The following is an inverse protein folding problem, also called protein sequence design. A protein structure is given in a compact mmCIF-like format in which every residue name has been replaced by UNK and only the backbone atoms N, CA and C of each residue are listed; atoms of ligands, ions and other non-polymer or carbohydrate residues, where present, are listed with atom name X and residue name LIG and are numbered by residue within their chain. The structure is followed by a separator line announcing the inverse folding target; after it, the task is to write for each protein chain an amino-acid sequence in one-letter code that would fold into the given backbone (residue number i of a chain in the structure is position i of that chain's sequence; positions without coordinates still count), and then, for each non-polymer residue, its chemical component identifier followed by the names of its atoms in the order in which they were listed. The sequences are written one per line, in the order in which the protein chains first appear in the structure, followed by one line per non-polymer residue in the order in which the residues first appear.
data_IF_850021164075
#
_entry.id   IF_850021164075
#
_cell.length_a   1.000
_cell.length_b   1.000
_cell.length_c   1.000
_cell.angle_alpha   90.00
_cell.angle_beta   90.00
_cell.angle_gamma   90.00
#
_symmetry.space_group_name_H-M   'P 1'
#
loop_
_entity.id
_entity.type
_entity.pdbx_description
1 polymer ?
#
# COMPACT_ATOMS: atom_id res chain seq x y z
N UNK A 1 -18.73 39.84 -36.06
CA UNK A 1 -18.12 38.55 -36.87
C UNK A 1 -17.71 37.93 -35.68
N UNK A 2 -17.88 36.81 -35.18
CA UNK A 2 -17.49 35.94 -34.27
C UNK A 2 -16.52 35.45 -34.45
N UNK A 3 -15.04 35.51 -33.88
CA UNK A 3 -13.90 34.77 -33.94
C UNK A 3 -14.18 33.33 -33.42
N UNK A 4 -13.41 32.53 -34.20
CA UNK A 4 -13.95 31.05 -33.96
C UNK A 4 -13.49 30.75 -32.14
N UNK A 5 -14.64 30.17 -31.47
CA UNK A 5 -14.10 30.16 -29.80
C UNK A 5 -13.53 28.18 -30.65
N UNK A 6 -12.58 27.89 -29.95
CA UNK A 6 -11.97 26.15 -29.97
C UNK A 6 -11.62 25.67 -28.68
N UNK A 7 -12.55 25.17 -28.41
CA UNK A 7 -12.49 24.43 -26.67
C UNK A 7 -12.30 22.69 -26.90
N UNK A 8 -11.20 22.36 -26.57
CA UNK A 8 -10.57 21.15 -26.53
C UNK A 8 -10.56 20.02 -25.47
N UNK A 9 -11.29 19.05 -25.71
CA UNK A 9 -11.88 17.66 -24.37
C UNK A 9 -10.67 16.72 -25.06
N UNK A 10 -9.96 16.38 -23.93
CA UNK A 10 -9.18 15.59 -23.99
C UNK A 10 -9.25 14.19 -22.79
N UNK A 11 -9.53 13.45 -23.10
CA UNK A 11 -10.04 12.06 -22.68
C UNK A 11 -8.29 11.33 -21.94
N UNK A 12 -7.86 11.40 -20.85
CA UNK A 12 -6.90 10.79 -20.14
C UNK A 12 -7.23 9.51 -19.03
N UNK A 13 -7.09 8.64 -19.64
CA UNK A 13 -7.56 7.00 -18.80
C UNK A 13 -6.15 7.11 -17.50
N UNK A 14 -6.46 7.71 -16.71
CA UNK A 14 -5.20 7.56 -15.63
C UNK A 14 -5.75 6.23 -14.88
N UNK A 15 -4.62 5.38 -14.07
CA UNK A 15 -5.07 4.59 -13.52
C UNK A 15 -5.13 5.05 -12.22
N UNK A 16 -6.07 4.38 -11.52
CA UNK A 16 -7.16 4.83 -10.36
C UNK A 16 -6.40 5.08 -8.75
N UNK A 17 -4.97 4.83 -8.90
CA UNK A 17 -3.80 4.66 -7.61
C UNK A 17 -2.61 5.79 -8.28
N UNK A 18 -3.53 6.83 -8.72
CA UNK A 18 -2.80 7.88 -8.91
C UNK A 18 -3.23 9.22 -8.81
N UNK A 19 -4.53 9.57 -8.09
CA UNK A 19 -5.48 10.35 -7.79
C UNK A 19 -4.97 11.29 -6.05
N UNK A 20 -3.89 10.46 -5.79
CA UNK A 20 -3.14 11.11 -4.67
C UNK A 20 -2.48 10.32 -3.98
N UNK A 21 -1.69 10.41 -2.94
CA UNK A 21 -0.81 9.60 -1.84
C UNK A 21 -1.39 9.98 -0.63
N UNK A 22 -0.96 9.10 0.29
CA UNK A 22 -0.91 9.21 1.58
C UNK A 22 0.55 8.77 2.24
N UNK A 23 0.83 10.46 2.95
CA UNK A 23 2.37 10.43 3.59
C UNK A 23 2.05 11.38 4.82
N UNK A 24 2.97 11.73 5.60
CA UNK A 24 3.29 12.24 7.17
C UNK A 24 2.84 14.10 6.49
N UNK A 25 2.29 14.05 7.64
CA UNK A 25 1.82 15.64 7.55
C UNK A 25 3.06 16.99 7.85
N UNK A 26 3.24 17.86 7.46
CA UNK A 26 4.42 18.80 7.13
C UNK A 26 5.30 18.42 8.69
N UNK A 27 6.51 18.49 9.05
CA UNK A 27 7.22 18.88 10.47
C UNK A 27 6.90 17.39 11.43
N UNK A 28 6.40 16.37 10.84
CA UNK A 28 6.03 14.99 11.34
C UNK A 28 7.21 13.94 10.57
N UNK A 29 7.40 12.97 12.08
CA UNK A 29 8.12 12.29 11.57
C UNK A 29 7.98 10.89 11.12
N UNK A 30 6.88 10.79 11.84
CA UNK A 30 5.79 9.47 11.78
C UNK A 30 4.96 9.05 11.65
N UNK A 31 4.04 8.03 11.16
CA UNK A 31 2.75 7.99 11.13
C UNK A 31 2.53 6.97 10.74
N UNK A 32 1.05 6.85 10.54
CA UNK A 32 0.27 5.48 10.66
C UNK A 32 -0.87 5.44 9.89
N UNK A 33 -1.13 4.06 9.17
CA UNK A 33 -2.54 3.87 8.01
C UNK A 33 -2.94 2.95 8.17
N UNK A 34 -4.55 2.57 8.79
CA UNK A 34 -4.86 1.07 8.84
C UNK A 34 -6.18 1.06 8.33
N UNK A 35 -6.12 -0.21 7.58
CA UNK A 35 -7.24 -1.10 6.99
C UNK A 35 -8.84 -0.55 7.44
N UNK A 36 -9.75 -0.97 7.14
CA UNK A 36 -11.02 -1.33 7.83
C UNK A 36 -10.46 -2.86 7.78
N UNK A 37 -11.00 -3.72 8.22
CA UNK A 37 -11.03 -5.56 8.03
C UNK A 37 -11.36 -5.91 6.72
N UNK A 38 -10.23 -6.63 6.55
CA UNK A 38 -10.39 -7.40 4.99
C UNK A 38 -10.32 -9.11 5.16
N UNK A 39 -10.56 -9.32 4.26
CA UNK A 39 -10.75 -11.41 3.97
C UNK A 39 -9.26 -11.57 3.64
N UNK A 40 -8.47 -12.13 4.24
CA UNK A 40 -7.23 -12.14 3.14
C UNK A 40 -7.98 -13.53 2.30
N UNK A 41 -7.49 -13.99 0.79
CA UNK A 41 -7.25 -14.60 -0.08
C UNK A 41 -6.50 -15.96 0.26
N UNK A 42 -6.94 -17.42 0.03
CA UNK A 42 -6.15 -18.45 0.42
C UNK A 42 -4.71 -18.65 0.01
N UNK A 43 -4.57 -17.74 -1.18
CA UNK A 43 -3.26 -17.48 -1.66
C UNK A 43 -2.91 -16.12 -1.88
N UNK A 44 -3.22 -15.87 -0.47
CA UNK A 44 -3.48 -14.27 -0.48
C UNK A 44 -1.90 -13.34 -0.96
N UNK A 45 -1.06 -12.37 -1.26
CA UNK A 45 -0.28 -11.35 -1.29
C UNK A 45 -0.50 -9.77 -1.00
N UNK A 46 0.26 -9.24 -0.04
CA UNK A 46 -0.21 -7.55 -0.23
C UNK A 46 0.92 -7.16 -1.00
N UNK A 47 0.68 -6.43 -2.13
CA UNK A 47 1.04 -5.22 -2.34
C UNK A 47 0.75 -4.27 -2.71
N UNK A 48 1.97 -2.78 -2.61
CA UNK A 48 2.11 -1.73 -2.12
C UNK A 48 2.54 -0.94 -3.63
N UNK A 49 2.04 -0.29 -4.06
CA UNK A 49 2.12 1.42 -4.42
C UNK A 49 2.75 2.41 -3.92
N UNK A 50 4.64 2.48 -3.90
CA UNK A 50 4.76 3.58 -3.05
C UNK A 50 6.34 4.23 -3.54
N UNK A 51 6.77 4.99 -2.93
CA UNK A 51 7.92 5.91 -3.06
C UNK A 51 8.66 6.18 -1.22
N UNK A 52 9.38 5.97 -1.37
CA UNK A 52 10.12 5.65 0.29
C UNK A 52 9.74 4.69 0.67
N UNK A 53 10.23 3.30 -0.12
CA UNK A 53 9.73 2.14 0.28
C UNK A 53 10.64 1.78 1.40
N UNK A 54 11.66 2.05 1.78
CA UNK A 54 12.63 1.87 3.21
C UNK A 54 12.20 2.80 4.66
N UNK A 55 11.07 3.59 4.32
CA UNK A 55 10.79 4.23 5.72
C UNK A 55 9.01 3.53 5.49
N UNK A 56 8.53 2.66 4.90
CA UNK A 56 7.73 1.88 5.03
C UNK A 56 7.75 0.00 5.87
N UNK A 57 6.94 0.25 6.74
CA UNK A 57 7.22 -1.22 7.56
C UNK A 57 4.92 -1.63 7.68
N UNK A 58 4.98 -3.01 7.34
CA UNK A 58 3.78 -3.41 7.57
C UNK A 58 3.45 -4.19 8.55
N UNK A 59 2.12 -4.26 9.19
CA UNK A 59 1.81 -5.23 10.66
C UNK A 59 0.58 -5.60 10.13
N UNK A 60 -0.11 -6.35 10.19
CA UNK A 60 -1.40 -7.23 10.31
C UNK A 60 -1.73 -7.33 12.02
N UNK A 61 -2.96 -7.01 11.81
CA UNK A 61 -3.67 -6.43 13.37
C UNK A 61 -5.22 -7.69 13.03
N UNK A 62 -5.47 -8.36 14.24
CA UNK A 62 -6.57 -8.64 13.91
C UNK A 62 -7.82 -7.53 14.32
N UNK A 63 -8.71 -7.78 14.46
CA UNK A 63 -10.07 -7.07 14.47
C UNK A 63 -10.29 -5.99 15.40
N UNK A 64 -9.77 -6.78 16.14
CA UNK A 64 -9.28 -5.70 17.87
C UNK A 64 -8.11 -4.37 17.69
N UNK A 65 -7.41 -4.76 16.80
CA UNK A 65 -6.60 -3.97 16.29
C UNK A 65 -5.10 -4.17 17.39
N UNK A 66 -5.03 -6.14 17.44
CA UNK A 66 -4.18 -6.85 18.32
C UNK A 66 -3.07 -7.29 17.27
N UNK A 67 -1.68 -6.91 16.91
CA UNK A 67 -0.85 -7.29 16.55
C UNK A 67 -0.68 -9.13 16.30
N UNK A 68 -1.02 -9.40 14.67
CA UNK A 68 -0.73 -11.00 15.00
C UNK A 68 0.56 -11.36 14.79
N UNK A 69 0.50 -12.68 15.52
CA UNK A 69 1.65 -13.40 15.99
C UNK A 69 2.90 -13.48 14.58
N UNK A 70 4.07 -12.92 14.29
CA UNK A 70 4.81 -12.94 12.77
C UNK A 70 4.56 -12.22 12.18
N UNK A 71 3.81 -11.56 12.55
CA UNK A 71 3.11 -10.24 10.80
C UNK A 71 3.17 -8.98 11.51
N UNK A 72 4.89 -8.88 12.36
CA UNK A 72 5.00 -7.46 12.48
C UNK A 72 6.29 -6.87 11.76
N UNK A 73 6.23 -5.58 11.10
CA UNK A 73 7.45 -5.29 10.40
C UNK A 73 7.88 -5.68 9.07
N UNK A 74 7.02 -5.77 8.37
CA UNK A 74 6.74 -6.48 7.16
C UNK A 74 7.79 -5.44 6.22
N UNK A 75 8.28 -5.91 5.43
CA UNK A 75 9.45 -4.96 4.65
C UNK A 75 8.79 -4.61 3.02
N UNK A 76 8.63 -3.85 2.66
CA UNK A 76 8.61 -3.66 1.62
C UNK A 76 9.49 -3.54 0.48
N UNK A 77 9.64 -5.09 -0.23
CA UNK A 77 10.36 -4.93 -1.20
C UNK A 77 10.57 -4.18 -2.13
N UNK A 78 11.37 -3.41 -3.11
CA UNK A 78 11.23 -3.24 -4.36
C UNK A 78 12.22 -1.95 -4.01
N UNK A 79 12.57 -1.23 -5.35
CA UNK A 79 13.48 0.03 -5.77
C UNK A 79 12.17 0.99 -5.97
N UNK A 80 11.28 1.23 -4.97
CA UNK A 80 9.96 2.43 -5.26
C UNK A 80 9.30 2.08 -6.65
N UNK A 81 8.27 2.17 -6.46
CA UNK A 81 6.89 2.69 -7.77
C UNK A 81 6.17 1.65 -7.34
N UNK A 82 5.73 0.65 -8.55
CA UNK A 82 4.41 -0.25 -8.33
C UNK A 82 4.35 -1.56 -8.04
N UNK A 83 3.43 -2.05 -7.37
CA UNK A 83 3.32 -3.51 -7.29
C UNK A 83 4.89 -4.22 -6.31
N UNK A 84 5.05 -2.92 -5.60
CA UNK A 84 5.69 -3.29 -4.34
C UNK A 84 5.96 -4.54 -3.30
N UNK A 85 6.36 -5.69 -3.45
CA UNK A 85 5.63 -7.13 -2.46
C UNK A 85 6.05 -6.47 -0.71
N UNK A 86 5.44 -6.58 0.39
CA UNK A 86 5.50 -6.87 1.32
C UNK A 86 5.92 -8.74 1.67
N UNK A 87 6.78 -8.30 2.78
CA UNK A 87 7.66 -9.43 3.28
C UNK A 87 7.66 -9.60 4.75
N UNK A 88 7.07 -11.02 5.26
CA UNK A 88 8.20 -11.00 6.79
C UNK A 88 8.75 -12.21 6.93
N UNK A 89 9.69 -12.23 7.87
CA UNK A 89 10.61 -12.89 7.79
C UNK A 89 10.11 -14.29 8.04
N UNK A 90 10.10 -15.56 7.68
CA UNK A 90 9.64 -17.27 7.86
C UNK A 90 8.09 -16.97 7.95
N UNK A 91 7.47 -16.18 7.17
CA UNK A 91 5.67 -16.00 7.30
C UNK A 91 5.15 -15.22 5.99
N UNK A 92 4.11 -16.19 5.52
CA UNK A 92 3.60 -15.97 4.05
C UNK A 92 2.11 -15.87 4.43
N UNK A 93 1.83 -15.00 3.80
CA UNK A 93 0.04 -14.27 4.12
C UNK A 93 -0.66 -15.36 3.91
N UNK A 94 -0.62 -16.49 3.06
CA UNK A 94 -1.31 -17.46 2.73
C UNK A 94 -2.03 -18.28 4.10
N UNK A 95 -0.76 -18.10 5.09
CA UNK A 95 -1.52 -18.67 6.79
C UNK A 95 -2.65 -18.42 7.26
N UNK A 96 -2.88 -16.96 6.55
CA UNK A 96 -4.26 -16.28 7.25
C UNK A 96 -4.87 -16.63 6.19
N UNK A 97 -5.53 -17.49 5.16
CA UNK A 97 -6.25 -17.63 3.98
C UNK A 97 -7.70 -17.61 4.73
N UNK A 98 -8.56 -17.35 4.14
CA UNK A 98 -10.02 -17.13 5.00
C UNK A 98 -10.47 -15.86 6.18
N UNK A 99 -8.82 -15.44 6.83
CA UNK A 99 -8.85 -14.38 8.16
C UNK A 99 -8.98 -13.13 7.72
N UNK A 100 -9.98 -12.90 8.80
CA UNK A 100 -10.34 -11.44 8.97
C UNK A 100 -8.95 -10.68 9.54
N UNK A 101 -8.37 -9.76 8.54
CA UNK A 101 -7.38 -8.78 9.03
C UNK A 101 -7.13 -7.26 8.71
N UNK A 102 -6.42 -6.66 9.60
CA UNK A 102 -6.00 -5.17 9.35
C UNK A 102 -5.25 -5.20 8.77
N UNK A 103 -4.67 -4.46 7.84
CA UNK A 103 -3.28 -4.22 7.16
C UNK A 103 -3.40 -2.73 8.07
N UNK A 104 -1.98 -2.67 8.67
CA UNK A 104 -1.21 -1.39 9.46
C UNK A 104 -0.03 -1.02 8.40
N UNK A 105 0.08 0.29 8.20
CA UNK A 105 1.29 0.69 7.34
C UNK A 105 1.90 1.45 7.94
N UNK A 106 3.16 1.23 8.81
CA UNK A 106 3.81 2.45 9.30
C UNK A 106 4.98 3.27 8.45
N UNK A 107 4.73 4.92 8.40
CA UNK A 107 5.20 5.50 7.94
C UNK A 107 6.25 6.12 8.31
N UNK A 108 7.68 6.47 8.44
CA UNK A 108 8.92 6.60 8.83
C UNK A 108 9.57 7.90 7.80
N UNK A 109 10.14 8.92 8.18
CA UNK A 109 10.57 9.64 7.06
C UNK A 109 11.90 9.12 7.64
N UNK A 110 12.38 9.06 6.65
CA UNK A 110 14.20 8.85 6.31
C UNK A 110 14.95 9.64 5.62
N UNK A 111 16.11 9.89 6.12
CA UNK A 111 16.85 10.71 5.56
C UNK A 111 16.85 11.24 4.04
N UNK A 112 17.04 9.96 3.22
CA UNK A 112 16.68 9.54 1.85
C UNK A 112 15.41 9.88 1.33
N UNK A 113 14.20 10.26 1.72
CA UNK A 113 12.89 10.55 1.19
C UNK A 113 11.77 10.43 1.86
N UNK A 114 10.70 11.61 1.36
CA UNK A 114 9.67 11.33 2.01
C UNK A 114 8.64 10.15 2.17
N UNK A 115 8.36 8.87 2.55
CA UNK A 115 7.42 7.93 1.94
C UNK A 115 6.40 8.24 1.71
N UNK A 116 5.73 7.76 0.46
CA UNK A 116 4.31 8.05 -0.16
C UNK A 116 3.56 6.61 -0.59
N UNK A 117 2.39 6.26 0.44
CA UNK A 117 1.42 5.19 -0.24
C UNK A 117 0.70 5.61 -1.08
N UNK A 118 0.63 5.50 -2.21
CA UNK A 118 -0.71 6.02 -3.73
C UNK A 118 -1.24 4.27 -3.76
N UNK A 119 -1.49 3.23 -3.40
CA UNK A 119 -2.03 2.36 -3.09
C UNK A 119 -1.94 0.69 -2.36
N UNK A 120 -2.58 -0.20 -1.89
CA UNK A 120 -2.53 -0.84 -1.29
C UNK A 120 -3.39 -2.06 -1.64
N UNK A 121 -3.32 -3.18 -2.12
CA UNK A 121 -3.90 -4.34 -2.91
C UNK A 121 -3.30 -5.19 -1.87
N UNK A 122 -4.79 -6.51 -1.73
CA UNK A 122 -4.35 -7.65 -1.23
C UNK A 122 -5.16 -8.33 -2.25
N UNK A 123 -4.52 -9.28 -2.59
CA UNK A 123 -5.15 -10.35 -3.75
C UNK A 123 -4.61 -11.77 -3.97
N UNK A 124 -5.02 -12.21 -4.48
CA UNK A 124 -4.76 -14.02 -4.94
C UNK A 124 -3.00 -13.33 -5.54
N UNK A 125 -1.91 -14.48 -5.12
CA UNK A 125 -0.90 -14.22 -5.82
C UNK A 125 -0.93 -14.64 -7.36
N UNK A 126 -1.03 -13.87 -8.27
CA UNK A 126 -0.82 -14.26 -9.72
C UNK A 126 -0.72 -15.47 -10.27
N UNK A 127 -1.46 -16.56 -10.20
CA UNK A 127 -0.69 -18.02 -10.83
C UNK A 127 -0.24 -16.84 -12.26
N UNK A 128 0.76 -17.24 -12.82
CA UNK A 128 1.26 -17.02 -14.29
C UNK A 128 0.78 -17.91 -14.90
N UNK A 129 -0.17 -17.39 -16.15
CA UNK A 129 -0.40 -18.02 -17.26
C UNK A 129 0.24 -18.12 -18.16
#
# INVERSE_FOLDING_TARGET
MATHYHAEVALATLPRDRWGGLGLNPGVEEGTICSAPVVVPQDGVIRINADGVSGLSVDLLDERFQLLAGFAGGQVAGPDGLDCSVNWTGKSLAELGGQSVRVQVSIQKTDEALPRVYALYLGASEVGS
#
